data_IF_316500950087
#
_entry.id   IF_316500950087
#
_cell.length_a   1.000
_cell.length_b   1.000
_cell.length_c   1.000
_cell.angle_alpha   90.00
_cell.angle_beta   90.00
_cell.angle_gamma   90.00
#
_symmetry.space_group_name_H-M   'P 1'
#
loop_
_entity.id
_entity.type
_entity.pdbx_description
1 polymer ?
#
# COMPACT_ATOMS: atom_id res chain seq x y z
N UNK A 1 -21.54 -10.24 -8.56
CA UNK A 1 -20.45 -9.63 -8.83
C UNK A 1 -19.56 -10.14 -10.08
N UNK A 2 -18.91 -9.31 -10.97
CA UNK A 2 -18.06 -10.11 -11.96
C UNK A 2 -16.81 -10.54 -11.58
N UNK A 3 -16.39 -11.15 -12.02
CA UNK A 3 -15.09 -11.87 -11.68
C UNK A 3 -14.14 -10.50 -12.06
N UNK A 4 -13.55 -10.31 -11.33
CA UNK A 4 -12.57 -9.28 -11.69
C UNK A 4 -11.12 -9.73 -12.41
N UNK A 5 -10.99 -9.72 -13.89
CA UNK A 5 -9.82 -10.43 -14.56
C UNK A 5 -8.47 -9.52 -13.29
N UNK A 6 -7.62 -11.02 -13.83
CA UNK A 6 -6.33 -10.12 -13.46
C UNK A 6 -5.47 -9.72 -14.97
N UNK A 7 -4.63 -8.54 -14.66
CA UNK A 7 -4.00 -7.64 -15.46
C UNK A 7 -2.68 -8.33 -15.81
N UNK A 8 -2.53 -8.54 -16.96
CA UNK A 8 -1.42 -9.56 -17.60
C UNK A 8 -0.44 -8.80 -17.62
N UNK A 9 0.66 -9.07 -16.97
CA UNK A 9 2.22 -8.22 -16.74
C UNK A 9 3.16 -9.12 -17.26
N UNK A 10 2.70 -10.33 -17.68
CA UNK A 10 3.75 -11.46 -18.19
C UNK A 10 5.60 -10.16 -19.28
N UNK A 11 4.46 -9.20 -19.63
CA UNK A 11 5.59 -8.79 -20.90
C UNK A 11 6.12 -7.95 -19.35
N UNK A 12 6.20 -7.58 -18.30
CA UNK A 12 7.26 -7.25 -17.64
C UNK A 12 8.05 -7.96 -16.25
N UNK A 13 7.58 -9.32 -16.80
CA UNK A 13 8.57 -10.62 -16.40
C UNK A 13 7.57 -10.33 -14.36
N UNK A 14 6.30 -9.67 -14.77
CA UNK A 14 5.45 -10.12 -13.33
C UNK A 14 4.45 -11.76 -13.54
N UNK A 15 4.68 -12.77 -13.02
CA UNK A 15 3.81 -13.91 -13.18
C UNK A 15 2.19 -13.49 -12.46
N UNK A 16 1.30 -13.96 -12.74
CA UNK A 16 0.01 -13.70 -12.58
C UNK A 16 -0.40 -13.91 -10.73
N UNK A 17 0.61 -15.16 -10.03
CA UNK A 17 0.69 -14.97 -8.71
C UNK A 17 1.39 -13.94 -7.96
N UNK A 18 2.59 -13.19 -8.99
CA UNK A 18 3.34 -11.85 -7.83
C UNK A 18 2.42 -10.70 -8.32
N UNK A 19 1.31 -11.15 -9.38
CA UNK A 19 0.44 -9.53 -9.58
C UNK A 19 -0.18 -9.59 -8.98
N UNK A 20 -1.47 -10.74 -8.30
CA UNK A 20 -2.13 -11.29 -7.14
C UNK A 20 -1.45 -10.41 -5.42
N UNK A 21 -0.23 -11.18 -5.52
CA UNK A 21 0.25 -10.63 -4.25
C UNK A 21 0.35 -8.89 -4.08
N UNK A 22 0.90 -8.23 -5.26
CA UNK A 22 1.68 -7.04 -4.91
C UNK A 22 -0.42 -6.33 -5.01
N UNK A 23 -1.21 -6.94 -5.71
CA UNK A 23 -2.89 -6.22 -5.51
C UNK A 23 -3.27 -6.45 -4.58
N UNK A 24 -3.42 -7.82 -3.33
CA UNK A 24 -3.61 -7.30 -2.18
C UNK A 24 -2.54 -6.88 -1.33
N UNK A 25 -1.62 -6.33 -1.42
CA UNK A 25 -0.65 -5.72 -0.97
C UNK A 25 -1.10 -4.17 -0.88
N UNK A 26 -1.57 -4.12 -2.18
CA UNK A 26 -2.26 -2.61 -1.63
C UNK A 26 -3.67 -2.68 -1.22
N UNK A 27 -4.49 -3.24 -1.29
CA UNK A 27 -5.57 -3.47 -1.13
C UNK A 27 -6.26 -3.34 0.74
N UNK A 28 -4.48 -3.73 1.42
CA UNK A 28 -4.49 -3.53 2.58
C UNK A 28 -4.23 -2.45 3.33
N UNK A 29 -3.70 -1.24 2.12
CA UNK A 29 -3.12 -0.12 2.52
C UNK A 29 -3.75 0.50 3.34
N UNK A 30 -5.23 0.39 3.52
CA UNK A 30 -6.29 1.36 4.69
C UNK A 30 -5.48 1.20 5.65
N UNK A 31 -5.93 -0.54 5.54
CA UNK A 31 -5.50 -1.44 6.92
C UNK A 31 -4.17 -1.00 7.76
N UNK A 32 -2.93 -0.87 7.28
CA UNK A 32 -2.21 -0.56 6.80
C UNK A 32 -1.85 0.58 7.85
N UNK A 33 -2.34 2.24 7.39
CA UNK A 33 -2.56 3.32 7.96
C UNK A 33 -3.33 2.78 8.99
N UNK A 34 -4.84 2.08 9.21
CA UNK A 34 -5.35 2.46 10.57
C UNK A 34 -4.44 1.46 11.92
N UNK A 35 -3.29 0.85 11.42
CA UNK A 35 -2.73 0.23 12.01
C UNK A 35 -1.29 1.18 12.91
N UNK A 36 -0.49 1.71 11.86
CA UNK A 36 -0.49 2.56 12.13
C UNK A 36 -0.72 3.49 13.18
N UNK A 37 -1.48 4.35 12.80
CA UNK A 37 -2.56 5.42 13.44
C UNK A 37 -2.25 4.74 14.97
N UNK A 38 -2.80 3.45 15.30
CA UNK A 38 -3.52 2.81 16.53
C UNK A 38 -2.19 2.97 17.65
N UNK A 39 -1.07 2.78 16.76
CA UNK A 39 0.53 2.11 17.52
C UNK A 39 0.88 3.61 18.12
N UNK A 40 0.53 4.85 17.35
CA UNK A 40 1.35 6.16 17.57
C UNK A 40 0.47 7.01 18.12
N UNK A 41 -1.01 6.36 18.59
CA UNK A 41 -1.88 6.93 19.16
C UNK A 41 -1.48 6.16 20.95
N UNK A 42 -1.40 5.07 21.09
CA UNK A 42 -0.43 4.19 22.40
C UNK A 42 0.97 4.72 22.61
N UNK A 43 1.43 5.00 21.75
CA UNK A 43 3.17 5.33 21.86
C UNK A 43 2.80 7.36 22.86
N UNK A 44 1.67 7.64 22.79
CA UNK A 44 1.63 9.11 23.10
C UNK A 44 1.55 8.42 24.73
N UNK A 45 2.62 9.56 26.05
CA UNK A 45 2.32 9.25 27.42
C UNK A 45 1.03 9.34 27.83
N UNK A 46 0.22 7.94 28.22
CA UNK A 46 -0.46 8.04 29.50
C UNK A 46 0.26 8.50 30.60
N UNK A 47 -0.74 8.80 31.33
CA UNK A 47 0.18 9.41 32.65
C UNK A 47 -0.55 8.16 33.62
N UNK A 48 -0.06 6.98 33.37
CA UNK A 48 -0.56 5.92 34.48
C UNK A 48 0.76 4.81 34.90
N UNK A 49 0.87 5.06 35.96
CA UNK A 49 1.78 4.47 37.13
C UNK A 49 1.08 3.50 37.23
N UNK A 50 2.26 2.78 36.62
CA UNK A 50 1.89 1.06 37.15
C UNK A 50 3.68 0.39 36.88
N UNK A 51 4.05 -0.29 37.52
CA UNK A 51 5.16 -0.59 37.48
C UNK A 51 5.05 -2.45 37.29
N UNK A 52 6.42 -2.76 36.55
CA UNK A 52 6.58 -4.36 36.99
C UNK A 52 7.29 -5.32 35.56
N UNK A 53 8.61 -4.85 35.41
CA UNK A 53 8.98 -6.29 35.36
C UNK A 53 9.55 -6.17 33.28
N UNK A 54 11.09 -6.93 33.40
CA UNK A 54 11.77 -7.37 32.47
C UNK A 54 11.36 -7.48 30.94
N UNK A 55 9.88 -7.22 30.79
CA UNK A 55 8.83 -7.82 29.86
C UNK A 55 8.68 -6.63 28.88
N UNK A 56 8.75 -5.65 29.12
CA UNK A 56 8.23 -4.29 28.60
C UNK A 56 9.28 -3.70 27.88
N UNK A 57 10.36 -4.27 27.77
CA UNK A 57 11.76 -3.64 26.58
C UNK A 57 11.54 -4.54 25.06
N UNK A 58 10.84 -5.89 25.35
CA UNK A 58 10.78 -6.36 24.00
C UNK A 58 9.59 -6.32 23.74
N UNK A 59 8.35 -5.63 23.83
CA UNK A 59 7.14 -5.20 23.53
C UNK A 59 7.22 -3.52 22.86
N UNK A 60 7.94 -3.22 23.34
CA UNK A 60 8.42 -1.80 22.80
C UNK A 60 9.79 -1.74 21.59
N UNK A 61 10.64 -2.88 21.60
CA UNK A 61 11.20 -3.00 20.45
C UNK A 61 10.42 -3.58 19.18
N UNK A 62 9.37 -4.64 19.61
CA UNK A 62 8.60 -5.70 18.35
C UNK A 62 7.80 -3.86 17.98
N UNK A 63 6.86 -4.03 18.91
CA UNK A 63 6.15 -2.37 17.92
C UNK A 63 6.89 -1.23 17.30
N UNK A 64 8.03 -0.81 17.62
CA UNK A 64 8.97 -0.07 16.60
C UNK A 64 9.33 -0.58 15.63
N UNK A 65 9.62 -2.46 15.63
CA UNK A 65 9.90 -2.62 13.87
C UNK A 65 8.78 -3.07 13.55
N UNK A 66 7.39 -3.00 14.03
CA UNK A 66 5.99 -2.91 13.03
C UNK A 66 5.74 -1.90 12.87
N UNK A 67 6.03 -0.97 13.21
CA UNK A 67 6.00 0.50 13.15
C UNK A 67 6.85 1.14 11.74
N UNK A 68 7.70 0.79 11.95
CA UNK A 68 8.84 0.58 10.72
C UNK A 68 8.71 0.26 9.39
N UNK A 69 7.82 -0.90 9.62
CA UNK A 69 7.40 -2.16 8.57
C UNK A 69 5.89 -1.19 7.72
N UNK A 70 5.12 -0.82 8.74
CA UNK A 70 3.87 -0.27 8.40
C UNK A 70 4.03 0.69 7.30
N UNK A 71 5.40 2.08 8.01
CA UNK A 71 5.78 3.30 7.36
C UNK A 71 6.12 2.77 5.88
N UNK A 72 7.53 1.98 5.70
CA UNK A 72 7.55 1.07 4.93
C UNK A 72 6.98 0.49 3.41
N UNK A 73 6.12 0.06 3.87
CA UNK A 73 4.81 -0.69 3.38
C UNK A 73 4.03 0.58 2.60
N UNK A 74 3.60 1.39 3.23
CA UNK A 74 2.73 2.66 2.74
C UNK A 74 3.45 3.19 1.92
N UNK A 75 4.74 4.15 2.29
CA UNK A 75 5.27 4.64 1.61
C UNK A 75 5.53 4.27 -0.09
N UNK A 76 6.25 2.45 -0.02
CA UNK A 76 6.48 1.92 -0.74
C UNK A 76 5.05 2.02 -2.02
N UNK A 77 3.91 1.97 -1.77
CA UNK A 77 2.71 2.43 -2.61
C UNK A 77 2.73 3.42 -3.10
N UNK A 78 2.82 4.58 -2.10
CA UNK A 78 2.55 6.09 -2.52
C UNK A 78 3.53 6.08 -3.52
N UNK A 79 4.74 6.06 -3.12
CA UNK A 79 6.14 6.52 -3.90
C UNK A 79 5.84 5.52 -5.08
N UNK A 80 5.72 4.45 -5.54
CA UNK A 80 4.91 3.62 -6.59
C UNK A 80 4.28 4.42 -7.53
N UNK A 81 3.42 4.83 -6.76
CA UNK A 81 2.36 5.71 -8.09
C UNK A 81 2.53 7.17 -8.20
N UNK A 82 3.19 7.62 -7.56
CA UNK A 82 4.12 9.10 -7.76
C UNK A 82 5.19 9.29 -9.13
N UNK A 83 5.90 7.88 -8.55
CA UNK A 83 6.69 7.36 -9.92
C UNK A 83 6.08 6.75 -10.83
N UNK A 84 4.86 6.13 -11.43
CA UNK A 84 4.01 5.94 -12.52
C UNK A 84 3.76 6.94 -12.97
N UNK A 85 3.14 8.19 -12.38
CA UNK A 85 2.56 9.41 -12.95
C UNK A 85 2.71 10.09 -11.60
N UNK A 86 3.09 11.44 -11.93
CA UNK A 86 2.85 12.32 -10.42
C UNK A 86 1.32 12.90 -10.56
N UNK A 87 1.04 13.40 -11.81
CA UNK A 87 -0.53 14.24 -11.99
C UNK A 87 -2.02 13.39 -11.73
N UNK A 88 -1.31 12.05 -12.05
CA UNK A 88 -3.02 10.61 -11.78
C UNK A 88 -2.11 10.12 -10.65
N UNK A 89 -1.78 10.40 -10.07
CA UNK A 89 -0.79 9.33 -8.78
C UNK A 89 -2.02 8.60 -7.97
N UNK A 90 -3.27 9.76 -7.45
CA UNK A 90 -4.43 9.75 -6.33
C UNK A 90 -5.00 8.97 -7.35
N UNK A 91 -5.12 9.08 -8.83
CA UNK A 91 -6.16 8.23 -8.99
C UNK A 91 -6.06 6.70 -9.28
N UNK A 92 -4.73 6.31 -9.56
CA UNK A 92 -3.70 5.16 -9.26
C UNK A 92 -4.10 4.78 -8.01
N UNK A 93 -4.07 4.92 -7.25
CA UNK A 93 -4.01 4.50 -5.52
C UNK A 93 -5.62 4.36 -5.39
N UNK A 94 -6.75 5.35 -5.84
CA UNK A 94 -7.92 5.12 -6.03
C UNK A 94 -8.38 3.99 -6.20
N UNK A 95 -7.78 3.37 -7.59
CA UNK A 95 -7.92 2.76 -8.52
C UNK A 95 -7.58 1.06 -7.98
N UNK A 96 -6.24 1.14 -7.42
CA UNK A 96 -5.68 -0.25 -7.13
C UNK A 96 -5.55 -0.24 -5.50
N UNK A 97 -5.79 0.58 -4.80
CA UNK A 97 -6.11 0.41 -3.26
C UNK A 97 -7.91 0.41 -3.06
N UNK A 98 -8.48 1.17 -3.32
CA UNK A 98 -9.94 1.56 -2.85
C UNK A 98 -10.52 0.79 -4.20
N UNK A 99 -10.24 0.58 -4.56
CA UNK A 99 -10.49 -0.36 -5.83
C UNK A 99 -12.15 0.11 -6.77
N UNK A 100 -11.52 1.51 -7.01
CA UNK A 100 -12.61 2.33 -7.87
C UNK A 100 -12.79 2.00 -9.22
N UNK A 101 -13.55 1.50 -10.46
CA UNK A 101 -13.63 1.57 -11.61
C UNK A 101 -13.08 2.66 -12.35
N UNK A 102 -12.37 2.58 -13.38
CA UNK A 102 -11.82 3.74 -14.10
C UNK A 102 -13.40 5.04 -14.62
N UNK A 103 -14.20 4.44 -14.97
CA UNK A 103 -15.51 4.64 -14.85
C UNK A 103 -15.96 5.65 -14.03
N UNK A 104 -15.97 5.53 -12.75
CA UNK A 104 -16.10 6.07 -11.30
C UNK A 104 -15.17 7.49 -10.95
N UNK A 105 -14.22 7.43 -12.28
CA UNK A 105 -13.01 8.37 -11.54
C UNK A 105 -12.95 9.48 -12.76
N UNK A 106 -12.98 10.68 -12.16
CA UNK A 106 -12.67 11.75 -12.95
C UNK A 106 -10.84 11.90 -13.71
N UNK A 107 -10.73 11.05 -14.25
CA UNK A 107 -8.96 11.12 -14.87
C UNK A 107 -9.09 12.46 -16.00
N UNK A 108 -8.30 13.13 -15.47
CA UNK A 108 -7.38 13.66 -16.47
C UNK A 108 -6.88 12.42 -17.84
N UNK A 109 -7.10 11.79 -17.90
CA UNK A 109 -6.51 11.16 -18.78
C UNK A 109 -7.12 10.17 -19.78
N UNK A 110 -6.54 9.56 -20.85
CA UNK A 110 -7.64 8.55 -21.75
C UNK A 110 -7.57 7.46 -21.03
N UNK A 111 -8.75 6.39 -20.78
CA UNK A 111 -8.28 5.14 -20.62
C UNK A 111 -7.18 4.27 -20.50
N UNK A 112 -6.98 4.11 -22.25
CA UNK A 112 -5.71 3.48 -22.47
C UNK A 112 -4.10 4.00 -21.92
N UNK A 113 -4.77 5.55 -21.80
CA UNK A 113 -3.26 6.06 -20.64
C UNK A 113 -2.84 5.60 -19.34
N UNK A 114 -4.33 5.73 -18.68
CA UNK A 114 -4.42 5.12 -17.42
C UNK A 114 -3.83 3.97 -17.08
N UNK A 115 -4.51 2.90 -17.58
CA UNK A 115 -4.21 1.73 -17.53
C UNK A 115 -3.00 1.45 -17.91
N UNK A 116 -2.09 1.95 -18.95
CA UNK A 116 -0.74 2.19 -19.29
C UNK A 116 0.33 2.32 -17.98
N UNK A 117 0.00 3.70 -17.38
CA UNK A 117 0.67 4.06 -15.63
C UNK A 117 0.08 3.44 -15.01
N UNK A 118 -1.43 2.53 -14.44
CA UNK A 118 -1.69 1.50 -13.77
C UNK A 118 -0.51 0.34 -13.62
N UNK A 119 -0.07 -0.22 -14.90
CA UNK A 119 0.99 -1.06 -15.30
C UNK A 119 2.16 -0.92 -14.61
N UNK A 120 2.24 0.31 -15.44
CA UNK A 120 3.77 0.97 -15.22
C UNK A 120 3.79 0.94 -13.26
N UNK A 121 2.85 1.44 -12.53
CA UNK A 121 3.03 1.23 -11.06
C UNK A 121 3.22 -0.25 -10.38
N UNK A 122 2.81 -1.51 -11.27
CA UNK A 122 2.79 -2.67 -10.54
C UNK A 122 4.35 -3.14 -11.35
N UNK A 123 4.61 -2.88 -12.05
CA UNK A 123 6.08 -2.67 -12.47
C UNK A 123 6.92 -2.14 -11.18
N UNK A 124 7.05 -0.79 -11.07
CA UNK A 124 7.63 -0.56 -9.67
C UNK A 124 7.78 -0.70 -8.39
N UNK A 125 6.53 -1.21 -8.32
CA UNK A 125 5.81 -1.84 -7.03
C UNK A 125 7.00 -3.35 -6.99
N UNK A 126 6.70 -4.05 -8.15
CA UNK A 126 7.36 -5.30 -8.00
C UNK A 126 8.71 -5.26 -7.36
N UNK A 127 9.69 -4.00 -8.41
CA UNK A 127 11.05 -3.88 -7.90
C UNK A 127 11.27 -3.32 -6.68
N UNK A 128 10.38 -2.52 -5.97
CA UNK A 128 10.64 -1.81 -4.93
C UNK A 128 10.65 -2.98 -3.74
N UNK A 129 9.29 -3.92 -3.93
CA UNK A 129 9.16 -5.20 -2.83
C UNK A 129 10.30 -6.82 -3.53
N UNK A 130 10.92 -6.37 -4.54
CA UNK A 130 11.89 -7.69 -4.47
C UNK A 130 12.74 -7.34 -3.41
#
# INVERSE_FOLDING_TARGET
>A
MGRERDLKLQSYNISDNRYRELKYFCRQYREKQSQLRSITELSSPRFDSTGGGNKTSDRTADTACRRAQLQRDIEMIEQSAIEADVEISAYIMDNVVDGIAYEYLDVPASIASFYRKRRKFFWILDKMKR
#
